data_IF_742273075419
#
_entry.id   IF_742273075419
#
_cell.length_a   1.000
_cell.length_b   1.000
_cell.length_c   1.000
_cell.angle_alpha   90.00
_cell.angle_beta   90.00
_cell.angle_gamma   90.00
#
_symmetry.space_group_name_H-M   'P 1'
#
loop_
_entity.id
_entity.type
_entity.pdbx_description
1 polymer ?
#
# COMPACT_ATOMS: atom_id res chain seq x y z
N UNK A 1 44.71 37.33 5.91
CA UNK A 1 44.50 35.67 6.61
C UNK A 1 42.83 35.40 5.25
N UNK A 2 43.17 34.35 4.30
CA UNK A 2 42.11 33.84 4.04
C UNK A 2 41.75 32.74 5.22
N UNK A 3 40.42 33.00 5.49
CA UNK A 3 39.57 31.95 6.28
C UNK A 3 38.55 31.08 5.00
N UNK A 4 38.90 30.00 4.85
CA UNK A 4 38.11 29.44 3.95
C UNK A 4 36.99 28.72 5.35
N UNK A 5 35.81 29.25 4.76
CA UNK A 5 34.68 28.70 5.46
C UNK A 5 33.72 27.74 4.50
N UNK A 6 34.22 26.49 3.97
CA UNK A 6 33.40 26.07 3.04
C UNK A 6 32.76 25.07 4.03
N UNK A 7 32.74 24.97 5.16
CA UNK A 7 32.55 24.15 6.34
C UNK A 7 30.73 23.87 6.64
N UNK A 8 30.18 25.29 5.82
CA UNK A 8 28.68 25.25 5.72
C UNK A 8 27.89 24.57 5.15
N UNK A 9 28.76 23.83 3.92
CA UNK A 9 27.94 23.10 3.03
C UNK A 9 27.63 21.87 2.41
N UNK A 10 27.81 21.33 4.20
CA UNK A 10 27.70 19.65 4.18
C UNK A 10 26.81 19.08 5.06
N UNK A 11 26.00 19.56 6.17
CA UNK A 11 25.26 19.37 6.81
C UNK A 11 23.60 19.13 6.27
N UNK A 12 23.21 19.15 5.31
CA UNK A 12 22.35 18.77 4.07
C UNK A 12 22.74 17.23 3.47
N UNK A 13 23.71 16.53 4.68
CA UNK A 13 23.92 14.72 3.69
C UNK A 13 22.66 14.62 3.66
N UNK A 14 21.99 14.36 2.15
CA UNK A 14 20.26 13.90 1.79
C UNK A 14 20.19 12.43 1.94
N UNK A 15 20.11 12.30 3.29
CA UNK A 15 19.76 10.81 3.62
C UNK A 15 18.53 10.47 2.86
N UNK A 16 19.51 9.17 2.21
CA UNK A 16 18.32 8.53 1.29
C UNK A 16 17.50 7.93 1.31
N UNK A 17 16.62 7.77 1.37
CA UNK A 17 15.01 7.36 2.01
C UNK A 17 15.08 5.74 0.35
N UNK A 18 14.83 4.77 1.60
CA UNK A 18 14.40 3.60 0.67
C UNK A 18 13.01 3.56 0.03
N UNK A 19 12.62 3.72 -1.38
CA UNK A 19 11.35 3.85 -1.66
C UNK A 19 10.72 2.28 -2.05
N UNK A 20 9.58 1.73 -1.34
CA UNK A 20 9.12 0.82 -1.52
C UNK A 20 7.89 0.49 -2.51
N UNK A 21 7.90 0.16 -3.79
CA UNK A 21 6.68 -0.02 -4.43
C UNK A 21 5.51 -0.54 -4.13
N UNK A 22 4.41 -0.04 -3.61
CA UNK A 22 3.57 -0.94 -3.35
C UNK A 22 2.32 -1.17 -4.47
N UNK A 23 1.89 -2.48 -4.38
CA UNK A 23 1.00 -2.16 -5.78
C UNK A 23 -0.23 -2.29 -5.34
N UNK A 24 -1.04 -2.00 -6.62
CA UNK A 24 -2.43 -1.71 -6.61
C UNK A 24 -3.08 -2.01 -7.40
N UNK A 25 -3.81 -2.83 -7.22
CA UNK A 25 -4.52 -3.62 -8.32
C UNK A 25 -5.93 -4.16 -7.79
N UNK A 26 -6.60 -4.17 -9.20
CA UNK A 26 -7.75 -4.50 -8.74
C UNK A 26 -8.06 -6.69 -8.42
N UNK A 27 -8.95 -6.90 -8.35
CA UNK A 27 -9.03 -8.88 -8.28
C UNK A 27 -8.92 -9.26 -9.64
N UNK A 28 -7.80 -9.83 -10.06
CA UNK A 28 -7.23 -10.81 -11.06
C UNK A 28 -6.71 -9.76 -12.37
N UNK A 29 -6.54 -8.32 -11.84
CA UNK A 29 -5.67 -7.77 -13.15
C UNK A 29 -3.71 -7.03 -12.33
N UNK A 30 -3.71 -8.15 -11.80
CA UNK A 30 -2.53 -7.69 -11.16
C UNK A 30 -1.58 -7.57 -12.54
N UNK A 31 -0.59 -7.22 -12.76
CA UNK A 31 0.65 -6.56 -14.03
C UNK A 31 1.70 -8.42 -14.12
N UNK A 32 1.72 -8.66 -14.88
CA UNK A 32 2.39 -9.45 -15.28
C UNK A 32 3.29 -9.34 -16.25
N UNK A 33 4.47 -9.70 -15.91
CA UNK A 33 5.51 -9.20 -17.66
C UNK A 33 6.16 -11.13 -17.45
N UNK A 34 6.13 -10.82 -18.88
CA UNK A 34 6.97 -11.88 -19.40
C UNK A 34 7.60 -11.88 -20.68
N UNK A 35 8.40 -12.92 -21.38
CA UNK A 35 8.78 -12.97 -22.22
C UNK A 35 7.86 -13.45 -23.38
N UNK A 36 8.18 -12.86 -24.26
CA UNK A 36 7.52 -13.56 -25.77
C UNK A 36 7.14 -15.26 -26.08
N UNK A 37 6.13 -16.19 -25.92
CA UNK A 37 5.64 -16.88 -26.05
C UNK A 37 6.14 -17.53 -24.71
N UNK A 38 5.41 -16.96 -23.75
CA UNK A 38 5.48 -17.63 -22.35
C UNK A 38 4.52 -17.29 -21.09
N UNK A 39 3.32 -16.41 -22.24
CA UNK A 39 1.97 -15.74 -21.43
C UNK A 39 1.17 -16.54 -20.87
N UNK A 40 1.24 -17.91 -21.31
CA UNK A 40 0.56 -18.80 -20.48
C UNK A 40 0.94 -19.18 -19.04
N UNK A 41 2.27 -19.51 -18.99
CA UNK A 41 3.19 -19.62 -17.62
C UNK A 41 3.28 -18.54 -16.76
N UNK A 42 3.23 -17.36 -17.65
CA UNK A 42 3.46 -15.81 -16.98
C UNK A 42 2.57 -15.33 -15.74
N UNK A 43 1.28 -16.37 -16.49
CA UNK A 43 -0.72 -16.05 -16.32
C UNK A 43 -0.85 -16.61 -15.24
N UNK A 44 0.29 -18.05 -15.21
CA UNK A 44 -0.30 -19.27 -14.49
C UNK A 44 0.56 -18.75 -12.82
N UNK A 45 1.50 -18.26 -13.18
CA UNK A 45 2.67 -18.02 -12.14
C UNK A 45 2.16 -17.01 -11.33
N UNK A 46 1.70 -15.84 -12.02
CA UNK A 46 0.76 -14.68 -11.14
C UNK A 46 -0.32 -14.97 -10.93
N UNK A 47 -1.66 -15.84 -10.98
CA UNK A 47 -2.06 -16.71 -10.49
C UNK A 47 -2.20 -17.19 -8.75
N UNK A 48 -1.28 -17.37 -8.62
CA UNK A 48 -0.29 -18.25 -7.73
C UNK A 48 0.44 -17.36 -6.58
N UNK A 49 0.92 -16.30 -7.03
CA UNK A 49 1.97 -15.24 -6.45
C UNK A 49 1.37 -14.39 -6.12
N UNK A 50 1.59 -13.87 -4.46
CA UNK A 50 1.24 -12.46 -3.63
C UNK A 50 1.36 -11.31 -4.34
N UNK A 51 0.69 -10.21 -4.10
CA UNK A 51 1.01 -9.21 -4.65
C UNK A 51 2.09 -8.11 -2.91
N UNK A 52 2.68 -7.62 -2.98
CA UNK A 52 2.70 -6.51 -1.62
C UNK A 52 1.34 -6.63 -1.44
N UNK A 53 0.17 -5.99 -2.00
CA UNK A 53 -0.98 -6.02 -1.74
C UNK A 53 -1.76 -6.81 -0.89
N UNK A 54 -1.81 -8.58 -1.52
CA UNK A 54 -2.05 -9.41 -1.20
C UNK A 54 -1.61 -10.16 -0.04
N UNK A 55 -0.48 -10.00 -0.07
CA UNK A 55 0.30 -9.67 0.94
C UNK A 55 0.14 -9.56 2.15
N UNK A 56 -0.02 -7.94 2.07
CA UNK A 56 -0.34 -7.10 3.48
C UNK A 56 -1.96 -7.79 3.85
N UNK A 57 -3.14 -8.17 2.88
CA UNK A 57 -4.52 -8.47 3.31
C UNK A 57 -4.06 -9.64 3.96
N UNK A 58 -3.09 -10.61 3.67
CA UNK A 58 -3.01 -11.94 4.38
C UNK A 58 -1.37 -11.61 6.07
N UNK A 59 -0.97 -11.16 5.86
CA UNK A 59 -0.01 -10.24 6.92
C UNK A 59 -1.82 -9.53 7.70
N UNK A 60 -2.43 -8.96 7.81
CA UNK A 60 -3.54 -8.77 8.77
C UNK A 60 -4.47 -9.56 8.84
N UNK A 61 -4.58 -10.68 8.44
CA UNK A 61 -5.13 -12.11 8.67
C UNK A 61 -4.60 -12.79 10.10
N UNK A 62 -3.34 -11.99 9.74
CA UNK A 62 -2.28 -13.51 10.93
C UNK A 62 -1.53 -12.77 12.01
N UNK A 63 -1.54 -11.10 11.73
CA UNK A 63 -0.79 -10.57 13.16
C UNK A 63 -1.59 -9.08 13.35
N UNK A 64 -2.36 -9.15 14.42
CA UNK A 64 -3.00 -8.14 14.54
C UNK A 64 -2.79 -6.55 15.09
N UNK A 65 -1.39 -6.70 15.36
CA UNK A 65 0.07 -5.18 15.23
C UNK A 65 -0.11 -4.58 14.09
N UNK A 66 -0.42 -5.25 12.88
CA UNK A 66 -0.66 -4.50 11.60
C UNK A 66 -1.58 -4.06 10.94
N UNK A 67 -2.89 -4.11 12.41
CA UNK A 67 -4.04 -3.51 12.11
C UNK A 67 -3.78 -2.06 12.34
N UNK A 68 -2.93 -1.19 12.73
CA UNK A 68 -3.11 0.03 13.30
C UNK A 68 -2.10 0.58 12.10
N UNK A 69 -1.80 0.41 11.48
CA UNK A 69 -0.82 0.77 9.90
C UNK A 69 -1.72 0.95 8.66
N UNK A 70 -1.50 1.97 8.07
CA UNK A 70 -1.62 2.22 7.00
C UNK A 70 -0.63 1.36 5.93
N UNK A 71 -1.92 0.38 4.67
CA UNK A 71 -0.75 -0.25 3.62
C UNK A 71 0.14 0.87 3.05
N UNK A 72 0.20 1.80 3.11
CA UNK A 72 1.83 3.02 2.78
C UNK A 72 2.53 3.10 4.10
N UNK A 73 2.09 2.63 4.95
CA UNK A 73 2.92 2.89 6.01
C UNK A 73 3.73 1.39 6.84
N UNK A 74 3.06 0.39 5.89
CA UNK A 74 3.31 -1.16 6.18
C UNK A 74 5.15 -1.42 5.98
N UNK A 75 5.72 -1.13 4.84
CA UNK A 75 7.08 -0.75 4.91
C UNK A 75 8.24 0.04 5.64
N UNK A 76 7.52 0.65 6.72
CA UNK A 76 8.45 1.28 7.98
C UNK A 76 8.45 -0.14 9.23
N UNK A 77 7.18 -0.77 9.04
CA UNK A 77 7.54 -1.97 10.25
C UNK A 77 7.46 -2.69 9.98
N UNK A 78 7.55 -3.29 8.46
CA UNK A 78 7.72 -4.74 7.93
C UNK A 78 8.59 -4.61 6.55
N UNK A 79 9.06 -5.74 6.11
CA UNK A 79 9.83 -5.73 4.66
C UNK A 79 9.15 -7.03 4.58
N UNK A 80 8.88 -6.82 2.81
CA UNK A 80 8.80 -7.35 2.03
C UNK A 80 9.67 -8.61 1.67
N UNK A 81 9.73 -9.77 1.76
CA UNK A 81 10.54 -10.89 1.56
C UNK A 81 9.91 -11.09 0.00
N UNK A 82 10.59 -10.59 -0.87
CA UNK A 82 10.40 -11.70 -2.21
C UNK A 82 10.52 -12.62 -2.86
N UNK A 83 11.41 -13.74 -1.92
CA UNK A 83 11.37 -15.15 -1.98
C UNK A 83 10.11 -15.61 -1.50
N UNK A 84 9.55 -15.76 -0.18
CA UNK A 84 8.56 -15.88 0.20
C UNK A 84 7.27 -15.27 -0.16
N UNK A 85 7.58 -13.96 -0.92
CA UNK A 85 6.49 -13.14 -1.13
C UNK A 85 5.27 -12.51 0.48
N UNK A 86 6.51 -12.64 1.36
CA UNK A 86 5.49 -12.42 2.39
C UNK A 86 6.00 -10.78 3.60
N UNK A 87 5.17 -10.37 4.04
CA UNK A 87 5.78 -9.08 4.89
C UNK A 87 6.27 -9.61 6.12
N UNK A 88 7.52 -9.28 6.59
CA UNK A 88 7.75 -9.63 8.13
C UNK A 88 8.00 -8.65 8.85
N UNK A 89 8.32 -8.18 10.23
CA UNK A 89 8.26 -7.67 11.14
C UNK A 89 10.16 -7.01 10.77
N UNK A 90 10.12 -5.83 10.51
CA UNK A 90 11.59 -5.20 10.36
C UNK A 90 12.00 -5.12 11.82
N UNK A 91 13.24 -5.37 11.97
CA UNK A 91 13.94 -5.04 13.16
C UNK A 91 14.40 -3.98 13.31
N UNK A 92 15.08 -2.70 12.19
CA UNK A 92 15.64 -1.91 12.06
C UNK A 92 15.77 -1.14 10.33
N UNK A 93 15.79 -0.03 11.03
CA UNK A 93 15.61 1.22 9.75
C UNK A 93 14.57 1.80 8.80
N UNK A 94 13.50 1.17 9.46
CA UNK A 94 12.29 1.74 8.97
C UNK A 94 11.92 3.21 9.14
N UNK A 95 12.47 3.67 9.82
CA UNK A 95 12.06 5.29 9.72
C UNK A 95 12.32 6.18 8.30
N UNK A 96 13.85 5.52 7.50
CA UNK A 96 14.11 5.76 6.13
C UNK A 96 13.40 5.38 5.29
N UNK A 97 12.55 4.31 5.12
CA UNK A 97 11.36 3.87 4.30
C UNK A 97 10.30 3.73 3.70
N UNK A 98 9.97 4.73 2.60
CA UNK A 98 9.06 5.25 2.59
C UNK A 98 8.17 4.28 1.61
N UNK A 99 6.62 3.90 1.80
CA UNK A 99 5.87 3.22 0.90
C UNK A 99 4.87 3.79 -0.23
N UNK A 100 5.24 3.75 -1.95
CA UNK A 100 4.94 4.41 -2.79
C UNK A 100 4.14 3.63 -3.55
N UNK A 101 2.76 3.80 -3.59
CA UNK A 101 1.64 4.05 -4.67
C UNK A 101 1.68 4.43 -5.85
N UNK A 102 1.95 3.81 -7.30
CA UNK A 102 1.71 4.11 -8.32
C UNK A 102 0.75 4.92 -8.82
N UNK A 103 0.68 5.72 -9.84
CA UNK A 103 -0.91 6.53 -9.98
C UNK A 103 -1.41 5.76 -11.26
N UNK A 104 -2.38 5.71 -12.08
CA UNK A 104 -2.26 6.04 -13.24
C UNK A 104 -4.02 6.48 -13.29
N UNK A 105 -4.34 7.48 -13.72
CA UNK A 105 -6.12 8.17 -13.20
C UNK A 105 -6.25 7.68 -14.27
N UNK A 106 -6.33 6.83 -15.32
CA UNK A 106 -7.51 6.46 -16.53
C UNK A 106 -8.49 5.31 -15.88
N UNK A 107 -8.23 4.44 -15.01
CA UNK A 107 -8.69 3.90 -13.90
C UNK A 107 -9.66 4.12 -12.90
N UNK A 108 -10.48 4.48 -12.75
CA UNK A 108 -11.62 5.11 -12.22
C UNK A 108 -11.69 4.39 -10.67
N UNK A 109 -11.91 2.97 -10.94
CA UNK A 109 -12.14 1.57 -10.01
C UNK A 109 -10.93 1.56 -8.93
N UNK A 110 -9.37 1.52 -9.62
CA UNK A 110 -8.01 1.35 -9.36
C UNK A 110 -8.28 2.60 -8.17
N UNK A 111 -8.29 4.15 -8.71
CA UNK A 111 -8.52 5.31 -8.18
C UNK A 111 -9.12 5.29 -6.74
N UNK A 112 -10.35 4.76 -6.35
CA UNK A 112 -10.72 4.69 -5.14
C UNK A 112 -10.42 3.73 -4.03
N UNK A 113 -9.73 2.26 -5.28
CA UNK A 113 -9.10 1.28 -4.13
C UNK A 113 -8.15 2.06 -3.77
N UNK A 114 -7.07 2.81 -4.34
CA UNK A 114 -5.96 3.55 -3.95
C UNK A 114 -6.58 4.40 -2.98
N UNK A 115 -7.57 5.36 -3.21
CA UNK A 115 -8.04 5.77 -1.99
C UNK A 115 -8.56 5.60 -0.30
N UNK A 116 -9.35 4.22 -0.41
CA UNK A 116 -9.58 3.28 0.52
C UNK A 116 -7.96 2.94 1.47
N UNK A 117 -7.11 2.54 0.35
CA UNK A 117 -5.55 1.57 0.71
C UNK A 117 -4.90 3.13 1.71
N UNK A 118 -5.22 4.29 1.47
CA UNK A 118 -4.47 5.87 2.22
C UNK A 118 -5.04 5.97 3.25
N UNK A 119 -6.58 5.07 3.78
CA UNK A 119 -7.31 5.48 4.86
C UNK A 119 -7.68 4.33 5.65
N UNK A 120 -7.69 3.22 5.37
CA UNK A 120 -8.45 1.99 6.02
C UNK A 120 -7.15 1.20 6.64
N UNK A 121 -7.26 0.78 7.60
CA UNK A 121 -5.85 0.11 8.05
C UNK A 121 -6.97 -1.30 8.68
N UNK A 122 -5.78 -2.23 8.58
CA UNK A 122 -6.18 -3.44 8.80
C UNK A 122 -6.90 -4.62 7.91
N UNK A 123 -7.55 -4.08 6.71
CA UNK A 123 -8.07 -4.90 5.86
C UNK A 123 -7.72 -6.13 5.28
N UNK A 124 -8.55 -6.71 5.87
CA UNK A 124 -7.91 -8.48 5.51
C UNK A 124 -8.09 -9.12 3.85
N UNK A 125 -9.14 -8.32 2.88
CA UNK A 125 -9.47 -8.59 1.45
C UNK A 125 -10.11 -7.45 0.81
N UNK A 126 -9.91 -7.69 -0.11
CA UNK A 126 -10.35 -6.83 -1.61
C UNK A 126 -12.39 -6.58 -1.10
N UNK A 127 -12.90 -7.75 -0.28
CA UNK A 127 -14.23 -7.47 0.00
C UNK A 127 -14.32 -6.72 1.30
N UNK A 128 -13.79 -6.70 2.36
CA UNK A 128 -13.28 -6.02 3.96
C UNK A 128 -13.25 -4.54 3.24
N UNK A 129 -12.49 -4.45 2.19
CA UNK A 129 -11.99 -2.59 1.58
C UNK A 129 -13.69 -2.05 1.06
N UNK A 130 -14.18 -3.47 0.47
CA UNK A 130 -15.67 -2.63 0.19
C UNK A 130 -17.27 -2.59 1.17
N UNK A 131 -16.84 -3.57 2.41
CA UNK A 131 -17.27 -3.68 3.02
C UNK A 131 -17.69 -2.12 4.06
N UNK A 132 -18.69 -1.53 4.29
CA UNK A 132 -19.16 -0.58 5.16
C UNK A 132 -20.72 -0.86 5.61
N UNK A 133 -20.25 -0.93 7.45
CA UNK A 133 -21.79 -1.17 7.71
C UNK A 133 -22.21 -2.50 7.67
N UNK A 134 -21.23 -3.30 7.69
CA UNK A 134 -21.59 -4.64 7.34
C UNK A 134 -22.28 -5.20 5.61
N UNK A 135 -22.30 -4.16 5.12
CA UNK A 135 -22.84 -4.62 3.46
C UNK A 135 -21.51 -4.62 2.82
N UNK A 136 -21.83 -5.47 1.87
CA UNK A 136 -20.49 -5.46 0.90
C UNK A 136 -21.10 -4.85 -0.57
N UNK A 137 -20.27 -3.01 -0.89
CA UNK A 137 -20.81 -2.08 -2.03
C UNK A 137 -20.50 -3.07 -3.16
N UNK A 138 -21.25 -2.73 -4.23
CA UNK A 138 -20.63 -3.18 -5.80
C UNK A 138 -19.10 -2.64 -6.16
N UNK A 139 -18.72 -1.27 -5.73
CA UNK A 139 -17.84 -0.77 -6.73
C UNK A 139 -16.73 -0.49 -5.47
N UNK A 140 -15.43 -0.05 -5.64
CA UNK A 140 -14.21 1.05 -4.86
C UNK A 140 -14.88 2.17 -4.45
N UNK A 141 -15.33 2.53 -5.69
CA UNK A 141 -15.87 3.82 -5.28
C UNK A 141 -17.23 4.13 -4.55
N UNK A 142 -18.14 3.21 -4.73
CA UNK A 142 -19.28 3.02 -3.74
C UNK A 142 -19.10 3.25 -2.24
N UNK A 143 -18.05 2.28 -1.75
CA UNK A 143 -17.48 1.74 -0.83
C UNK A 143 -16.62 3.25 -0.12
N UNK A 144 -15.99 3.86 -1.12
CA UNK A 144 -15.27 5.30 -0.72
C UNK A 144 -16.50 6.14 -0.08
N UNK A 145 -17.64 6.50 -1.33
CA UNK A 145 -18.39 7.76 -0.68
C UNK A 145 -18.84 7.20 0.36
N UNK A 146 -19.50 6.00 0.21
CA UNK A 146 -20.07 5.81 1.60
C UNK A 146 -19.32 5.79 3.47
N UNK A 147 -18.23 5.66 3.14
CA UNK A 147 -16.81 5.75 4.38
C UNK A 147 -16.75 7.44 4.34
N UNK A 148 -16.29 7.93 3.35
CA UNK A 148 -16.20 9.79 3.25
C UNK A 148 -17.13 10.18 3.73
N UNK A 149 -18.85 10.24 3.25
CA UNK A 149 -19.55 10.80 3.53
C UNK A 149 -20.11 10.95 5.32
N UNK A 150 -20.17 9.46 6.23
CA UNK A 150 -20.28 9.25 7.52
C UNK A 150 -18.62 10.40 7.94
N UNK A 151 -17.59 10.05 7.36
CA UNK A 151 -16.42 10.84 8.34
C UNK A 151 -16.92 12.14 8.50
N UNK A 152 -17.46 13.14 6.94
CA UNK A 152 -17.87 14.08 6.87
C UNK A 152 -18.83 14.75 8.25
N UNK A 153 -19.71 13.41 8.90
CA UNK A 153 -20.81 14.12 9.48
C UNK A 153 -20.22 13.65 11.37
N UNK A 154 -19.04 13.12 10.85
CA UNK A 154 -18.82 12.24 12.08
C UNK A 154 -18.35 13.89 13.14
N UNK A 155 -17.66 14.45 12.04
CA UNK A 155 -16.54 15.99 12.21
C UNK A 155 -17.70 16.77 12.53
N UNK A 156 -18.74 17.02 11.54
CA UNK A 156 -20.08 17.89 12.09
C UNK A 156 -20.61 18.30 13.41
N UNK A 157 -20.72 16.38 14.02
CA UNK A 157 -21.07 16.74 15.37
C UNK A 157 -20.08 16.91 15.94
N UNK A 158 -18.48 17.12 16.44
CA UNK A 158 -17.65 17.15 17.18
C UNK A 158 -17.57 18.77 17.60
N UNK A 159 -18.60 19.87 16.99
CA UNK A 159 -17.98 21.12 17.32
C UNK A 159 -19.43 21.89 18.29
#
# INVERSE_FOLDING_TARGET
MVFDNAESHSEFIRKSRTVVRLAVHLPDQQTVVYEDGQEEQAVARAATKQTTLTAWFELNKNDQESHIYLYTDIPHYYTFNKSTMKWQKRQRGGEKVIGRITFNIQDSERYYLRLLLLREVGAVSYVDLKTFDGIVCNTFQQAFKCKDYLRGINIGMAQ
#
